data_IF_286663960443
#
_entry.id   IF_286663960443
#
_cell.length_a   1.000
_cell.length_b   1.000
_cell.length_c   1.000
_cell.angle_alpha   90.00
_cell.angle_beta   90.00
_cell.angle_gamma   90.00
#
_symmetry.space_group_name_H-M   'P 1'
#
loop_
_entity.id
_entity.type
_entity.pdbx_description
1 polymer ?
#
# COMPACT_ATOMS: atom_id res chain seq x y z
N UNK A 1 -18.57 -4.94 -35.50
CA UNK A 1 -18.72 -4.50 -33.94
C UNK A 1 -16.98 -3.50 -34.00
N UNK A 2 -16.82 -2.56 -33.25
CA UNK A 2 -15.62 -1.48 -33.41
C UNK A 2 -14.94 -2.44 -32.17
N UNK A 3 -13.49 -2.61 -32.75
CA UNK A 3 -12.30 -3.30 -31.93
C UNK A 3 -12.31 -2.66 -30.53
N UNK A 4 -12.40 -1.61 -30.23
CA UNK A 4 -12.50 -0.84 -29.16
C UNK A 4 -13.82 -1.56 -27.81
N UNK A 5 -15.03 -2.29 -28.29
CA UNK A 5 -15.64 -2.74 -27.71
C UNK A 5 -15.75 -3.87 -27.65
N UNK A 6 -14.83 -4.62 -28.42
CA UNK A 6 -14.68 -6.13 -28.26
C UNK A 6 -13.63 -6.06 -26.46
N UNK A 7 -12.44 -5.29 -27.01
CA UNK A 7 -11.72 -4.98 -25.83
C UNK A 7 -11.69 -4.81 -24.66
N UNK A 8 -12.95 -3.91 -24.49
CA UNK A 8 -13.42 -2.92 -23.34
C UNK A 8 -14.52 -4.76 -22.32
N UNK A 9 -14.98 -5.27 -23.78
CA UNK A 9 -16.04 -6.62 -23.20
C UNK A 9 -14.86 -7.98 -22.73
N UNK A 10 -13.31 -7.78 -23.01
CA UNK A 10 -12.84 -8.68 -22.82
C UNK A 10 -12.12 -8.77 -21.50
N UNK A 11 -11.64 -7.35 -21.43
CA UNK A 11 -11.03 -6.53 -20.13
C UNK A 11 -11.83 -6.99 -19.00
N UNK A 12 -13.50 -6.70 -18.86
CA UNK A 12 -14.30 -7.00 -18.03
C UNK A 12 -14.65 -8.40 -18.06
N UNK A 13 -14.42 -9.36 -18.74
CA UNK A 13 -14.08 -11.24 -18.33
C UNK A 13 -12.95 -12.15 -17.96
N UNK A 14 -11.88 -11.00 -18.40
CA UNK A 14 -10.38 -11.90 -18.24
C UNK A 14 -9.47 -11.63 -17.31
N UNK A 15 -9.79 -10.80 -16.05
CA UNK A 15 -8.97 -10.22 -15.30
C UNK A 15 -7.56 -9.72 -16.09
N UNK A 16 -7.37 -9.15 -17.18
CA UNK A 16 -6.06 -9.30 -17.86
C UNK A 16 -5.84 -7.63 -17.75
N UNK A 17 -4.41 -7.79 -17.89
CA UNK A 17 -3.78 -6.62 -17.81
C UNK A 17 -4.41 -5.35 -18.93
N UNK A 18 -4.79 -4.83 -17.85
CA UNK A 18 -5.03 -3.50 -18.83
C UNK A 18 -4.03 -2.25 -18.69
N UNK A 19 -3.88 -2.19 -19.85
CA UNK A 19 -2.70 -0.91 -20.10
C UNK A 19 -3.54 0.21 -20.95
N UNK A 20 -3.36 0.91 -20.44
CA UNK A 20 -4.05 2.55 -20.89
C UNK A 20 -2.93 2.61 -22.39
N UNK A 21 -3.72 2.85 -23.48
CA UNK A 21 -3.53 3.34 -24.57
C UNK A 21 -2.71 4.93 -24.33
N UNK A 22 -1.54 5.00 -24.46
CA UNK A 22 -0.69 5.90 -24.82
C UNK A 22 0.55 6.09 -26.21
N UNK A 23 0.45 6.83 -26.68
CA UNK A 23 0.78 7.02 -28.23
C UNK A 23 2.34 7.00 -28.27
N UNK A 24 3.49 7.06 -27.13
CA UNK A 24 4.65 6.80 -27.21
C UNK A 24 5.22 5.17 -27.44
N UNK A 25 5.93 5.15 -28.33
CA UNK A 25 6.75 3.90 -28.90
C UNK A 25 7.90 3.40 -27.38
N UNK A 26 7.73 2.34 -27.36
CA UNK A 26 8.74 1.83 -26.67
C UNK A 26 10.33 1.20 -26.88
N UNK A 27 11.24 1.56 -27.12
CA UNK A 27 12.46 1.09 -27.60
C UNK A 27 13.11 0.65 -26.20
N UNK A 28 13.08 -0.55 -25.70
CA UNK A 28 14.06 -1.01 -25.20
C UNK A 28 15.63 -1.42 -25.32
N UNK A 29 16.20 -0.40 -24.67
CA UNK A 29 18.07 -0.19 -24.23
C UNK A 29 17.60 -1.30 -22.85
N UNK A 30 18.70 -2.37 -23.21
CA UNK A 30 19.45 -3.16 -22.46
C UNK A 30 19.10 -2.77 -20.88
N UNK A 31 18.79 -3.90 -20.07
CA UNK A 31 18.73 -3.59 -18.56
C UNK A 31 20.05 -3.71 -17.88
N UNK A 32 20.90 -2.28 -17.99
CA UNK A 32 21.48 -1.71 -17.36
C UNK A 32 21.26 -2.06 -15.56
N UNK A 33 22.15 -2.96 -14.93
CA UNK A 33 22.05 -3.15 -13.81
C UNK A 33 22.44 -1.67 -13.26
N UNK A 34 21.74 -0.51 -13.22
CA UNK A 34 22.19 0.41 -12.16
C UNK A 34 21.75 -0.18 -10.60
N UNK A 35 22.74 -0.33 -9.68
CA UNK A 35 22.95 -0.08 -8.13
C UNK A 35 21.73 0.87 -7.78
N UNK A 36 21.28 0.39 -6.68
CA UNK A 36 20.22 1.35 -5.84
C UNK A 36 19.52 2.49 -6.25
N UNK A 37 18.18 1.45 -7.21
CA UNK A 37 16.87 2.73 -7.35
C UNK A 37 16.22 2.64 -5.97
N UNK A 38 15.70 3.64 -5.31
CA UNK A 38 15.06 3.36 -4.56
C UNK A 38 13.68 3.11 -4.82
N UNK A 39 12.69 2.30 -3.95
CA UNK A 39 11.77 1.74 -4.14
C UNK A 39 10.60 1.98 -2.99
N UNK A 40 9.28 1.85 -3.36
CA UNK A 40 8.49 2.64 -2.80
C UNK A 40 7.10 1.26 -2.58
N UNK A 41 6.77 0.59 -1.85
CA UNK A 41 5.35 0.13 -1.75
C UNK A 41 4.31 0.86 -0.62
N UNK A 42 3.50 0.37 -1.18
CA UNK A 42 2.10 1.08 -1.00
C UNK A 42 1.29 0.18 -0.01
N UNK A 43 1.12 0.03 1.36
CA UNK A 43 0.15 -1.34 1.64
C UNK A 43 -1.07 0.20 2.26
N UNK A 44 -2.56 -0.11 1.48
CA UNK A 44 -3.67 0.88 1.81
C UNK A 44 -4.56 -0.31 2.51
N UNK A 45 -4.82 -0.19 3.58
CA UNK A 45 -5.74 -0.75 4.79
C UNK A 45 -7.17 -0.04 4.97
N UNK A 46 -7.87 -0.97 3.43
CA UNK A 46 -9.45 -0.04 3.61
C UNK A 46 -10.37 -0.53 4.35
N UNK A 47 -11.14 0.27 5.18
CA UNK A 47 -11.81 0.50 5.70
C UNK A 47 -11.64 0.92 7.12
N UNK A 48 -10.83 2.13 7.39
CA UNK A 48 -10.58 2.84 8.83
C UNK A 48 -9.62 1.83 9.51
N UNK A 49 -8.73 1.51 9.81
CA UNK A 49 -8.11 0.58 11.15
C UNK A 49 -8.24 1.78 11.89
N UNK A 50 -8.08 0.76 13.27
CA UNK A 50 -8.38 1.38 14.15
C UNK A 50 -6.45 1.79 14.89
N UNK A 51 -6.04 2.76 14.79
CA UNK A 51 -4.99 2.88 14.84
C UNK A 51 -4.34 3.10 16.54
N UNK A 52 -5.56 3.20 17.73
CA UNK A 52 -5.82 3.09 18.68
C UNK A 52 -5.15 1.80 19.28
N UNK A 53 -5.32 0.61 18.39
CA UNK A 53 -5.97 -0.78 18.51
C UNK A 53 -4.37 -1.39 17.77
N UNK A 54 -3.70 -0.87 17.21
CA UNK A 54 -2.59 -0.93 16.79
C UNK A 54 -1.48 -0.64 17.30
N UNK A 55 -1.57 0.80 17.87
CA UNK A 55 -0.36 1.43 19.01
C UNK A 55 -1.35 2.18 19.97
N UNK A 56 -1.10 1.10 21.43
CA UNK A 56 -2.24 1.24 22.58
C UNK A 56 -1.40 2.20 23.48
N UNK A 57 -1.78 3.95 23.52
CA UNK A 57 -1.06 4.67 24.64
C UNK A 57 -1.51 3.99 26.42
N UNK A 58 -0.87 2.88 26.49
CA UNK A 58 -0.95 2.05 27.72
C UNK A 58 -1.22 2.64 29.04
N UNK A 59 -0.40 4.38 29.26
CA UNK A 59 -0.02 4.64 30.30
C UNK A 59 -1.03 5.61 30.27
N UNK A 60 -2.38 5.73 29.02
CA UNK A 60 -3.65 6.88 29.45
C UNK A 60 -4.44 5.85 29.73
N UNK A 61 -5.22 6.42 31.14
CA UNK A 61 -6.20 5.77 31.87
C UNK A 61 -7.42 6.16 30.67
N UNK A 62 -7.71 7.32 30.23
CA UNK A 62 -8.18 7.74 29.21
C UNK A 62 -8.77 6.59 27.83
N UNK A 63 -7.66 5.75 27.69
CA UNK A 63 -7.61 4.81 26.89
C UNK A 63 -8.61 3.53 27.55
N UNK A 64 -8.66 2.86 28.99
CA UNK A 64 -9.30 1.95 29.02
C UNK A 64 -10.81 2.83 29.82
N UNK A 65 -10.72 3.81 30.03
CA UNK A 65 -12.23 4.75 29.96
C UNK A 65 -12.64 4.40 29.24
N UNK A 66 -12.47 5.30 27.96
CA UNK A 66 -13.26 5.42 26.47
C UNK A 66 -13.32 3.53 25.64
N UNK A 67 -12.23 2.32 26.51
CA UNK A 67 -12.64 0.99 25.66
C UNK A 67 -12.67 -0.09 26.70
N UNK A 68 -13.46 -0.35 27.61
CA UNK A 68 -13.83 -0.90 28.66
C UNK A 68 -13.82 -2.71 28.34
N UNK A 69 -14.48 -2.66 26.83
CA UNK A 69 -14.58 -4.11 26.32
C UNK A 69 -13.42 -4.31 25.29
N UNK A 70 -12.87 -3.02 24.64
CA UNK A 70 -11.52 -3.74 23.68
C UNK A 70 -10.54 -3.15 23.83
N UNK A 71 -10.34 -2.35 24.66
CA UNK A 71 -8.88 -2.05 25.73
C UNK A 71 -7.80 -3.25 25.60
N UNK A 72 -6.74 -3.09 24.87
CA UNK A 72 -6.07 -4.35 24.92
C UNK A 72 -4.99 -4.01 27.02
N UNK A 73 -4.77 -4.96 27.41
CA UNK A 73 -4.18 -4.94 28.51
C UNK A 73 -2.93 -4.40 28.56
N UNK A 74 -2.16 -3.47 29.45
CA UNK A 74 -0.86 -3.35 29.58
C UNK A 74 0.24 -4.06 29.34
N UNK A 75 1.54 -4.02 29.38
CA UNK A 75 2.73 -4.97 29.41
C UNK A 75 2.47 -6.05 30.34
N UNK A 76 3.14 -7.19 30.52
CA UNK A 76 3.30 -8.18 31.23
C UNK A 76 1.67 -8.63 32.18
N UNK A 77 0.76 -7.81 31.21
CA UNK A 77 -0.57 -9.06 31.30
C UNK A 77 -0.78 -9.88 30.24
N UNK A 78 -1.86 -10.94 30.23
CA UNK A 78 -1.41 -12.12 29.33
C UNK A 78 -2.42 -11.37 28.17
N UNK A 79 -2.02 -11.51 27.14
CA UNK A 79 -2.17 -10.88 25.96
C UNK A 79 -2.25 -9.32 25.74
N UNK A 80 -1.32 -8.89 27.02
CA UNK A 80 -1.03 -7.43 26.71
C UNK A 80 -0.25 -7.20 25.83
N UNK A 81 -0.19 -5.72 25.53
CA UNK A 81 0.63 -4.69 24.71
C UNK A 81 2.34 -5.03 24.59
N UNK A 82 2.47 -5.16 23.95
CA UNK A 82 4.27 -5.23 23.53
C UNK A 82 5.01 -3.88 23.45
N UNK A 83 5.42 -3.76 24.63
CA UNK A 83 6.19 -2.64 24.84
C UNK A 83 6.95 -1.98 23.78
N UNK A 84 6.56 -1.03 23.59
CA UNK A 84 7.75 0.19 22.41
C UNK A 84 8.39 0.71 23.30
N UNK A 85 8.24 1.92 23.95
CA UNK A 85 8.84 3.15 24.87
C UNK A 85 8.49 3.37 26.20
N UNK A 86 7.94 2.62 26.67
CA UNK A 86 7.44 3.00 28.55
C UNK A 86 6.49 3.50 28.33
N UNK A 87 5.92 4.29 26.96
CA UNK A 87 4.00 5.20 26.76
C UNK A 87 3.22 4.36 26.11
N UNK A 88 3.79 4.06 24.37
CA UNK A 88 2.87 3.07 24.07
C UNK A 88 3.22 1.64 23.75
N UNK A 89 2.18 0.78 23.36
CA UNK A 89 2.45 -0.60 22.91
C UNK A 89 1.84 -1.07 21.70
N UNK A 90 3.13 -1.91 21.49
CA UNK A 90 2.21 -2.49 20.06
C UNK A 90 1.17 -3.95 20.29
N UNK A 91 0.00 -3.59 19.54
CA UNK A 91 -0.79 -4.91 19.14
C UNK A 91 -0.16 -6.35 19.32
N UNK A 92 -0.28 -6.83 20.40
CA UNK A 92 0.10 -8.59 20.47
C UNK A 92 0.15 -9.45 19.48
N UNK A 93 -1.12 -9.14 18.13
CA UNK A 93 -1.03 -9.71 17.29
C UNK A 93 0.29 -8.90 16.28
N UNK A 94 0.79 -8.16 16.22
CA UNK A 94 1.83 -7.85 15.69
C UNK A 94 3.26 -8.31 15.68
N UNK A 95 2.81 -8.71 16.73
CA UNK A 95 4.21 -8.96 17.45
C UNK A 95 5.68 -9.75 16.58
N UNK A 96 5.73 -9.79 15.26
CA UNK A 96 6.36 -9.99 14.25
C UNK A 96 7.09 -8.64 13.20
N UNK A 97 6.83 -7.60 13.58
CA UNK A 97 7.25 -6.75 13.50
C UNK A 97 8.31 -6.12 14.78
N UNK A 98 8.13 -6.88 16.23
CA UNK A 98 9.05 -5.97 17.11
C UNK A 98 10.24 -6.15 16.73
N UNK A 99 10.89 -7.19 15.80
CA UNK A 99 12.38 -7.12 15.43
C UNK A 99 12.98 -6.54 14.45
N UNK A 100 11.97 -5.40 13.82
CA UNK A 100 11.91 -4.48 12.60
C UNK A 100 11.99 -2.84 14.02
N UNK A 101 11.04 -3.02 14.97
CA UNK A 101 11.12 -2.20 15.63
C UNK A 101 12.68 -1.46 16.38
N UNK A 102 12.65 -2.78 17.52
CA UNK A 102 13.99 -3.17 18.05
C UNK A 102 15.27 -2.55 16.85
N UNK A 103 15.18 -2.92 15.62
CA UNK A 103 16.41 -2.18 14.87
C UNK A 103 16.04 -1.54 14.29
N UNK A 104 15.24 -0.43 14.94
CA UNK A 104 15.21 0.80 13.95
C UNK A 104 14.69 1.16 12.25
N UNK A 105 13.62 0.01 12.20
CA UNK A 105 13.45 -0.47 11.03
C UNK A 105 11.81 -0.01 10.92
N UNK A 106 11.03 0.30 11.58
CA UNK A 106 9.83 0.55 11.79
C UNK A 106 9.62 1.58 12.59
N UNK A 107 8.82 2.70 12.28
CA UNK A 107 7.90 4.20 13.15
C UNK A 107 6.70 4.32 12.25
N UNK A 108 6.20 4.71 13.27
CA UNK A 108 4.55 5.77 13.23
C UNK A 108 4.49 6.98 13.31
N UNK A 109 3.69 7.10 12.78
CA UNK A 109 3.36 8.41 12.88
C UNK A 109 1.76 9.00 13.22
N UNK A 110 1.62 9.55 14.11
CA UNK A 110 0.80 10.08 15.07
C UNK A 110 -0.32 10.86 14.21
N UNK A 111 -1.90 10.99 14.49
CA UNK A 111 -2.24 12.10 13.51
C UNK A 111 -2.40 12.11 12.27
N UNK A 112 -2.28 11.31 11.57
CA UNK A 112 -1.75 11.19 10.26
C UNK A 112 -3.58 11.37 9.79
N UNK A 113 -3.49 12.01 8.44
CA UNK A 113 -4.47 11.79 8.02
C UNK A 113 -4.89 13.12 6.59
N UNK A 114 -6.46 13.33 6.27
CA UNK A 114 -6.68 14.06 5.39
C UNK A 114 -7.18 15.44 6.40
N UNK A 115 -6.75 16.30 6.63
CA UNK A 115 -7.83 17.88 6.79
C UNK A 115 -9.30 18.16 6.01
N UNK A 116 -10.38 17.15 6.38
CA UNK A 116 -11.56 17.13 5.98
C UNK A 116 -12.59 16.92 6.76
N UNK A 117 -13.41 17.24 6.85
CA UNK A 117 -14.54 16.57 8.39
C UNK A 117 -15.26 15.56 7.79
N UNK A 118 -14.63 14.86 6.08
CA UNK A 118 -15.24 13.60 5.21
C UNK A 118 -14.99 12.55 6.36
N UNK A 119 -16.12 11.91 6.81
CA UNK A 119 -16.05 10.43 7.04
C UNK A 119 -16.49 8.94 5.69
N UNK A 120 -16.84 9.52 4.75
CA UNK A 120 -17.18 8.45 3.52
C UNK A 120 -15.76 7.51 3.39
N UNK A 121 -15.99 6.94 3.18
CA UNK A 121 -15.14 5.95 2.83
C UNK A 121 -14.76 5.90 1.43
N UNK A 122 -15.72 6.14 0.46
CA UNK A 122 -15.31 6.35 -1.10
C UNK A 122 -14.53 7.76 -1.30
N UNK A 123 -15.25 8.70 -0.64
CA UNK A 123 -14.54 10.26 -1.01
C UNK A 123 -13.19 10.30 -0.19
N UNK A 124 -12.93 9.67 0.93
CA UNK A 124 -11.64 9.90 1.56
C UNK A 124 -10.23 9.02 0.68
N UNK A 125 -10.79 7.71 0.44
CA UNK A 125 -10.17 7.14 -0.08
C UNK A 125 -9.52 7.54 -1.72
N UNK A 126 -10.92 7.89 -2.26
CA UNK A 126 -10.17 8.53 -3.41
C UNK A 126 -9.23 10.07 -3.35
N UNK A 127 -9.65 10.94 -2.20
CA UNK A 127 -8.87 11.65 -2.18
C UNK A 127 -7.30 11.80 -1.69
N UNK A 128 -6.91 10.36 -1.33
CA UNK A 128 -5.80 9.82 -0.55
C UNK A 128 -4.99 9.23 -1.70
N UNK A 129 -6.47 8.54 -2.68
CA UNK A 129 -5.36 7.68 -4.12
C UNK A 129 -4.97 8.88 -4.93
N UNK A 130 -6.03 9.87 -4.98
CA UNK A 130 -5.43 10.74 -6.43
C UNK A 130 -4.36 11.84 -6.18
N UNK A 131 -3.97 12.00 -4.32
CA UNK A 131 -3.37 13.11 -4.05
C UNK A 131 -4.15 14.42 -3.85
N UNK A 132 -5.09 14.45 -4.21
CA UNK A 132 -5.92 16.06 -5.07
C UNK A 132 -7.20 16.19 -4.38
N UNK A 133 -7.14 16.64 -2.47
CA UNK A 133 -8.39 16.99 -1.64
C UNK A 133 -9.08 17.78 -2.44
N UNK A 134 -10.34 17.32 -2.25
CA UNK A 134 -11.37 18.33 -2.67
C UNK A 134 -11.60 18.15 -4.17
N UNK A 135 -10.78 17.71 -5.08
CA UNK A 135 -11.32 18.04 -6.49
C UNK A 135 -11.58 16.08 -7.13
N UNK A 136 -12.89 16.21 -6.68
CA UNK A 136 -13.50 14.32 -7.13
C UNK A 136 -13.75 14.29 -8.53
N UNK A 137 -13.13 15.33 -9.60
CA UNK A 137 -12.94 15.18 -11.21
C UNK A 137 -11.08 15.31 -11.38
N UNK A 138 -10.67 14.70 -10.45
CA UNK A 138 -9.48 13.83 -10.83
C UNK A 138 -8.94 12.71 -10.80
N UNK A 139 -9.49 11.86 -11.88
CA UNK A 139 -9.19 10.18 -11.84
C UNK A 139 -7.44 9.75 -11.75
N UNK A 140 -6.56 10.88 -11.59
CA UNK A 140 -5.32 10.33 -12.03
C UNK A 140 -4.85 10.18 -10.96
N UNK A 141 -4.39 8.72 -10.39
CA UNK A 141 -3.29 8.93 -8.86
C UNK A 141 -2.02 9.26 -9.03
N UNK A 142 -1.64 9.60 -7.51
CA UNK A 142 -0.52 10.18 -7.27
C UNK A 142 0.72 9.36 -7.64
N UNK A 143 0.58 7.87 -7.34
CA UNK A 143 1.57 7.14 -7.72
C UNK A 143 1.88 7.46 -9.24
N UNK A 144 1.14 7.53 -10.28
CA UNK A 144 1.08 6.91 -11.69
C UNK A 144 1.93 9.00 -11.90
N UNK A 145 1.05 9.72 -11.76
CA UNK A 145 2.02 10.84 -11.83
C UNK A 145 3.81 10.96 -11.03
N UNK A 146 4.13 10.48 -10.18
CA UNK A 146 5.36 9.86 -9.55
C UNK A 146 5.62 9.26 -10.55
N UNK A 147 5.48 8.31 -11.09
CA UNK A 147 5.77 6.76 -12.57
C UNK A 147 6.20 7.84 -13.17
N UNK A 148 5.62 9.11 -13.77
CA UNK A 148 5.73 10.10 -15.67
C UNK A 148 7.15 10.82 -14.68
N UNK A 149 7.09 11.17 -13.61
CA UNK A 149 8.80 11.95 -13.35
C UNK A 149 9.54 10.78 -13.18
N UNK A 150 9.43 9.43 -12.98
CA UNK A 150 10.41 8.69 -12.79
C UNK A 150 11.12 8.16 -13.61
N UNK A 151 10.49 8.86 -15.08
CA UNK A 151 11.11 8.89 -16.80
C UNK A 151 11.36 7.08 -17.16
N UNK A 152 10.91 5.85 -16.58
CA UNK A 152 11.32 4.41 -17.38
C UNK A 152 10.17 4.22 -18.00
N UNK A 153 10.43 3.68 -18.91
CA UNK A 153 9.16 2.95 -20.15
C UNK A 153 8.88 1.53 -19.67
N UNK A 154 9.43 1.26 -18.81
CA UNK A 154 9.14 -0.10 -18.77
C UNK A 154 7.65 -0.69 -17.88
N UNK A 155 6.68 -1.42 -18.41
CA UNK A 155 5.69 -1.31 -17.84
C UNK A 155 5.48 -1.99 -16.83
N UNK A 156 6.67 -2.77 -16.00
CA UNK A 156 6.60 -3.54 -14.77
C UNK A 156 7.11 -2.58 -13.71
N UNK A 157 7.85 -1.26 -13.83
CA UNK A 157 7.93 -0.15 -13.12
C UNK A 157 7.11 0.05 -11.89
N UNK A 158 6.08 0.14 -12.31
CA UNK A 158 5.08 -0.58 -11.18
C UNK A 158 4.00 -1.28 -11.03
N UNK A 159 3.82 -2.09 -9.88
CA UNK A 159 2.92 -3.10 -10.00
C UNK A 159 1.60 -2.93 -8.79
N UNK A 160 0.89 -3.28 -9.38
CA UNK A 160 -0.19 -3.54 -8.41
C UNK A 160 -0.40 -5.32 -8.02
N UNK A 161 -0.54 -5.82 -6.89
CA UNK A 161 -1.28 -6.67 -6.49
C UNK A 161 -2.45 -6.92 -6.43
N UNK A 162 -3.59 -7.42 -7.44
CA UNK A 162 -5.18 -7.15 -7.89
C UNK A 162 -5.00 -7.06 -9.12
N UNK A 163 -6.31 -7.46 -9.65
CA UNK A 163 -7.01 -7.88 -11.07
C UNK A 163 -7.31 -6.58 -11.77
N UNK A 164 -7.34 -5.65 -11.03
CA UNK A 164 -8.07 -4.34 -11.48
C UNK A 164 -6.83 -3.24 -10.90
N UNK A 165 -6.66 -2.17 -11.61
CA UNK A 165 -5.81 -1.26 -11.48
C UNK A 165 -6.12 0.17 -10.71
N UNK A 166 -5.81 -0.22 -9.26
CA UNK A 166 -6.40 0.94 -7.92
C UNK A 166 -6.09 2.31 -8.39
N UNK A 167 -6.82 3.26 -7.81
CA UNK A 167 -6.89 4.39 -8.24
C UNK A 167 -5.79 4.94 -8.71
N UNK A 168 -4.55 4.84 -7.30
CA UNK A 168 -4.03 5.64 -7.15
C UNK A 168 -2.56 5.36 -8.26
N UNK A 169 -2.64 3.97 -8.60
CA UNK A 169 -2.30 3.95 -10.03
C UNK A 169 -2.62 4.16 -11.09
N UNK A 170 -3.78 4.80 -11.16
CA UNK A 170 -4.63 4.93 -12.68
C UNK A 170 -4.20 6.40 -13.22
N UNK A 171 -3.37 6.02 -14.43
CA UNK A 171 -3.60 7.94 -14.93
C UNK A 171 -3.13 7.20 -16.22
N UNK A 172 -1.72 8.21 -17.25
CA UNK A 172 -0.91 8.14 -18.51
C UNK A 172 -0.49 7.12 -18.65
N UNK A 173 0.24 6.43 -17.59
CA UNK A 173 1.68 5.78 -17.84
C UNK A 173 1.10 4.50 -17.22
N UNK A 174 1.52 3.21 -17.68
CA UNK A 174 1.22 1.32 -18.17
C UNK A 174 1.30 1.51 -16.63
N UNK A 175 1.00 0.33 -15.77
CA UNK A 175 1.28 -0.24 -14.64
C UNK A 175 0.30 -1.85 -14.91
N UNK A 176 1.54 -2.73 -13.99
CA UNK A 176 1.37 -3.81 -14.34
C UNK A 176 0.46 -4.15 -12.96
N UNK A 177 -0.83 -5.44 -13.25
CA UNK A 177 -1.27 -6.15 -12.28
C UNK A 177 -1.16 -7.36 -12.51
N UNK A 178 -0.67 -7.51 -10.80
CA UNK A 178 -0.31 -9.37 -10.65
C UNK A 178 -1.92 -10.04 -9.97
N UNK A 179 -2.46 -10.84 -10.53
CA UNK A 179 -3.79 -11.07 -9.91
C UNK A 179 -3.54 -11.91 -8.19
N UNK A 180 -4.32 -11.58 -7.55
CA UNK A 180 -4.10 -12.41 -6.25
C UNK A 180 -4.21 -13.90 -6.79
N UNK A 181 -3.68 -14.82 -5.42
CA UNK A 181 -3.46 -16.61 -5.73
C UNK A 181 -4.82 -16.94 -5.96
N UNK A 182 -6.33 -16.59 -5.24
CA UNK A 182 -7.55 -16.63 -5.23
C UNK A 182 -8.23 -16.35 -6.94
N UNK A 183 -7.56 -15.20 -7.48
CA UNK A 183 -8.08 -15.13 -9.07
C UNK A 183 -7.73 -15.70 -9.60
N UNK A 184 -6.79 -17.15 -9.14
CA UNK A 184 -5.85 -17.93 -10.01
C UNK A 184 -5.03 -17.31 -11.80
N UNK A 185 -4.00 -17.50 -11.32
CA UNK A 185 -3.35 -17.79 -13.17
C UNK A 185 -4.40 -18.37 -13.75
N UNK A 186 -5.73 -17.99 -13.99
CA UNK A 186 -6.51 -18.36 -15.50
C UNK A 186 -5.71 -18.13 -16.84
N UNK A 187 -5.82 -19.32 -17.01
CA UNK A 187 -5.30 -19.64 -18.42
C UNK A 187 -6.25 -18.69 -19.29
N UNK A 188 -5.61 -17.14 -19.54
CA UNK A 188 -6.17 -16.45 -20.23
C UNK A 188 -7.22 -17.45 -21.41
N UNK A 189 -8.02 -16.45 -21.89
CA UNK A 189 -8.22 -17.35 -23.44
C UNK A 189 -7.08 -17.27 -24.59
N UNK A 190 -6.74 -16.21 -24.32
CA UNK A 190 -5.51 -15.62 -25.05
C UNK A 190 -4.12 -16.90 -24.39
N UNK A 191 -4.20 -17.56 -23.26
CA UNK A 191 -3.00 -18.49 -23.55
C UNK A 191 -4.09 -19.57 -24.22
N UNK A 192 -4.92 -20.31 -24.83
CA UNK A 192 -4.95 -21.11 -25.44
C UNK A 192 -4.40 -20.75 -26.72
N UNK A 193 -3.42 -21.85 -27.50
CA UNK A 193 -2.74 -21.93 -28.58
C UNK A 193 -3.41 -21.27 -29.67
N UNK A 194 -4.77 -21.51 -29.85
CA UNK A 194 -5.46 -20.86 -31.39
C UNK A 194 -5.80 -19.46 -31.35
N UNK A 195 -6.38 -19.11 -30.02
CA UNK A 195 -6.86 -17.78 -29.53
C UNK A 195 -5.18 -17.18 -29.17
N UNK A 196 -4.21 -17.31 -28.90
CA UNK A 196 -3.02 -16.46 -29.01
C UNK A 196 -2.75 -16.43 -30.00
N UNK A 197 -2.59 -17.29 -31.12
CA UNK A 197 -2.40 -17.37 -32.60
C UNK A 197 -3.25 -16.14 -33.66
N UNK A 198 -4.70 -15.88 -33.14
CA UNK A 198 -5.50 -15.10 -33.71
C UNK A 198 -5.14 -13.76 -33.13
N UNK A 199 -5.01 -13.82 -32.11
CA UNK A 199 -4.82 -12.58 -31.19
C UNK A 199 -3.35 -11.60 -31.91
N UNK A 200 -2.41 -12.58 -32.12
CA UNK A 200 -0.62 -12.03 -32.57
C UNK A 200 -1.10 -11.70 -33.92
N UNK A 201 -1.77 -12.32 -34.65
CA UNK A 201 -2.29 -12.23 -36.25
C UNK A 201 -3.21 -10.94 -36.24
N UNK A 202 -3.69 -10.82 -35.34
CA UNK A 202 -5.26 -9.52 -35.08
C UNK A 202 -4.20 -7.96 -34.99
N UNK A 203 -3.21 -8.35 -33.93
CA UNK A 203 -2.41 -7.27 -33.48
C UNK A 203 -1.33 -7.10 -33.19
N UNK A 204 -0.69 -7.34 -34.63
CA UNK A 204 0.46 -7.45 -35.06
C UNK A 204 1.18 -6.14 -35.80
N UNK A 205 0.22 -4.93 -36.00
CA UNK A 205 0.41 -3.54 -36.29
C UNK A 205 1.21 -2.46 -35.40
N UNK A 206 1.68 -1.28 -35.69
CA UNK A 206 1.84 -0.34 -35.56
C UNK A 206 0.99 0.79 -34.73
N UNK A 207 -0.25 0.57 -34.37
CA UNK A 207 -1.44 0.95 -34.43
C UNK A 207 -1.15 0.86 -32.89
N UNK A 208 -1.75 1.74 -31.90
CA UNK A 208 -1.69 2.05 -30.68
C UNK A 208 -2.32 0.71 -29.53
N UNK A 209 -3.45 0.03 -30.22
CA UNK A 209 -3.67 -0.83 -29.74
C UNK A 209 -2.92 -2.36 -29.99
N UNK A 210 -2.32 -2.24 -31.43
CA UNK A 210 -1.17 -3.32 -31.71
C UNK A 210 -0.24 -3.49 -30.18
N UNK A 211 0.20 -2.22 -30.20
CA UNK A 211 1.70 -2.07 -29.26
C UNK A 211 0.62 -1.89 -28.04
N UNK A 212 -0.22 -1.94 -27.08
CA UNK A 212 -0.10 -1.88 -26.04
C UNK A 212 -0.86 -3.54 -25.82
N UNK A 213 -1.08 -4.30 -26.62
CA UNK A 213 -1.17 -5.92 -26.91
C UNK A 213 -0.29 -6.57 -26.35
N UNK A 214 1.30 -6.06 -28.00
CA UNK A 214 2.29 -6.40 -27.78
C UNK A 214 2.99 -6.27 -26.18
N UNK A 215 2.95 -4.90 -25.72
CA UNK A 215 3.55 -4.89 -24.36
C UNK A 215 3.04 -5.82 -23.13
N UNK A 216 1.66 -5.99 -23.16
CA UNK A 216 1.23 -6.71 -22.14
C UNK A 216 1.68 -8.24 -22.46
N UNK A 217 1.71 -8.33 -23.80
CA UNK A 217 2.37 -9.94 -23.61
C UNK A 217 3.79 -9.76 -23.40
N UNK A 218 4.66 -9.08 -23.61
CA UNK A 218 5.71 -8.93 -23.02
C UNK A 218 6.11 -9.01 -21.50
N UNK A 219 4.83 -8.13 -20.69
CA UNK A 219 5.02 -7.93 -19.31
C UNK A 219 4.73 -9.17 -18.60
N UNK A 220 3.66 -9.62 -19.34
CA UNK A 220 3.14 -11.50 -18.64
C UNK A 220 4.05 -12.26 -19.08
N UNK A 221 4.64 -12.54 -19.90
CA UNK A 221 6.07 -13.43 -19.98
C UNK A 221 6.74 -13.23 -19.07
N UNK A 222 7.20 -12.18 -18.81
CA UNK A 222 8.69 -11.64 -17.75
C UNK A 222 8.06 -12.13 -16.03
N UNK A 223 6.46 -11.76 -16.30
CA UNK A 223 6.54 -12.54 -14.82
C UNK A 223 5.79 -14.20 -14.63
N UNK A 224 5.17 -14.44 -15.78
CA UNK A 224 5.06 -16.26 -16.05
C UNK A 224 6.42 -16.47 -15.63
N UNK A 225 7.88 -16.25 -16.29
CA UNK A 225 8.96 -16.68 -15.95
C UNK A 225 9.50 -16.79 -14.76
N UNK A 226 9.01 -15.68 -14.17
CA UNK A 226 9.63 -15.48 -12.81
C UNK A 226 8.56 -16.28 -11.81
N UNK A 227 7.58 -16.86 -11.79
CA UNK A 227 6.55 -17.17 -10.74
C UNK A 227 6.61 -18.91 -11.21
N UNK A 228 6.45 -19.27 -12.51
CA UNK A 228 6.77 -20.79 -12.98
C UNK A 228 7.44 -22.02 -12.15
N UNK A 229 8.14 -21.71 -11.35
CA UNK A 229 9.03 -22.59 -10.60
C UNK A 229 8.51 -22.35 -9.20
N UNK A 230 7.93 -21.40 -8.84
CA UNK A 230 7.31 -21.36 -7.59
C UNK A 230 5.90 -22.11 -7.72
N UNK A 231 5.26 -21.72 -8.16
CA UNK A 231 4.17 -22.39 -8.48
C UNK A 231 4.38 -23.85 -8.45
N UNK A 232 5.53 -24.67 -8.92
CA UNK A 232 5.37 -25.91 -8.69
C UNK A 232 6.02 -26.22 -7.29
N UNK A 233 6.61 -25.40 -6.51
CA UNK A 233 7.42 -25.59 -5.50
C UNK A 233 6.18 -25.83 -3.95
N UNK A 234 5.32 -24.65 -4.51
CA UNK A 234 4.24 -24.39 -3.55
C UNK A 234 3.24 -25.32 -3.50
N UNK A 235 2.73 -25.91 -4.65
CA UNK A 235 1.65 -27.49 -4.75
C UNK A 235 2.40 -28.09 -3.69
N UNK A 236 3.78 -28.56 -3.12
CA UNK A 236 4.19 -29.25 -2.37
C UNK A 236 3.90 -29.71 -0.85
N UNK A 237 2.83 -29.44 -0.54
CA UNK A 237 2.94 -29.53 1.02
C UNK A 237 2.84 -28.45 2.04
N UNK A 238 2.95 -27.58 1.35
CA UNK A 238 2.87 -26.48 2.82
C UNK A 238 1.73 -26.07 3.45
N UNK A 239 2.07 -25.90 4.98
CA UNK A 239 0.74 -25.32 5.77
C UNK A 239 0.27 -24.22 4.95
N UNK A 240 -1.51 -23.60 4.93
CA UNK A 240 -1.68 -22.75 4.46
C UNK A 240 -1.37 -21.67 5.21
N UNK A 241 -0.33 -21.00 4.54
CA UNK A 241 -0.09 -19.27 4.90
C UNK A 241 -1.35 -18.45 4.37
N UNK A 242 -1.19 -17.05 4.89
CA UNK A 242 -2.51 -15.93 5.05
C UNK A 242 -1.69 -15.51 3.08
N UNK A 243 -2.68 -15.04 2.43
CA UNK A 243 -2.57 -14.74 1.26
C UNK A 243 -2.01 -13.68 1.04
N UNK A 244 -1.71 -12.69 1.92
CA UNK A 244 -1.11 -11.79 2.09
C UNK A 244 0.68 -11.74 2.50
N UNK A 245 0.54 -13.00 3.06
CA UNK A 245 2.32 -13.73 2.86
C UNK A 245 2.55 -13.87 1.57
N UNK A 246 1.90 -14.42 0.88
CA UNK A 246 2.40 -14.78 -0.40
C UNK A 246 2.74 -13.47 -1.50
N UNK A 247 1.47 -13.05 -1.07
CA UNK A 247 1.06 -11.37 -2.24
C UNK A 247 2.75 -10.95 -2.01
N UNK A 248 2.75 -10.64 -0.92
CA UNK A 248 4.15 -9.88 -0.48
C UNK A 248 5.47 -10.55 -1.30
N UNK A 249 5.62 -11.50 -0.97
CA UNK A 249 6.70 -12.62 -1.40
C UNK A 249 7.13 -12.43 -2.68
N UNK A 250 5.53 -12.61 -4.27
CA UNK A 250 5.67 -11.80 -5.30
C UNK A 250 6.28 -10.92 -5.43
N UNK A 251 5.83 -9.80 -4.48
CA UNK A 251 6.29 -7.95 -4.72
C UNK A 251 7.70 -8.11 -4.56
N UNK A 252 8.12 -8.98 -3.31
CA UNK A 252 9.62 -9.25 -3.03
C UNK A 252 10.65 -9.36 -4.04
N UNK A 253 10.02 -10.68 -4.61
CA UNK A 253 10.95 -11.02 -6.09
C UNK A 253 10.39 -10.18 -7.39
N UNK A 254 9.50 -9.39 -7.40
CA UNK A 254 9.53 -8.21 -8.63
C UNK A 254 10.58 -7.10 -8.34
N UNK A 255 10.85 -6.77 -7.53
CA UNK A 255 11.32 -5.72 -6.85
C UNK A 255 12.85 -6.01 -7.05
N UNK A 256 13.13 -7.65 -6.80
CA UNK A 256 14.38 -8.25 -6.75
C UNK A 256 15.32 -8.52 -8.42
N UNK A 257 14.02 -9.33 -8.61
CA UNK A 257 14.31 -9.69 -10.02
C UNK A 257 14.01 -9.27 -11.38
N UNK A 258 14.48 -9.57 -12.25
CA UNK A 258 14.61 -9.35 -13.99
C UNK A 258 13.48 -8.33 -13.80
N UNK A 259 12.23 -7.94 -13.25
CA UNK A 259 11.31 -6.61 -13.24
C UNK A 259 11.84 -5.29 -13.27
N UNK A 260 12.43 -5.54 -12.29
CA UNK A 260 13.13 -4.54 -11.56
C UNK A 260 12.11 -3.06 -11.12
N UNK A 261 11.04 -3.99 -10.74
CA UNK A 261 10.25 -2.96 -10.19
C UNK A 261 10.64 -1.87 -9.00
N UNK A 262 10.10 -0.44 -8.85
CA UNK A 262 10.31 0.53 -8.48
C UNK A 262 8.99 0.61 -7.33
N UNK A 263 7.76 1.13 -8.06
CA UNK A 263 6.71 0.86 -6.84
C UNK A 263 5.78 -0.10 -6.85
N UNK A 264 5.45 -0.60 -5.70
CA UNK A 264 4.02 -1.65 -5.36
C UNK A 264 2.97 -1.15 -4.69
N UNK A 265 2.30 -1.46 -4.77
CA UNK A 265 0.52 -1.18 -4.57
C UNK A 265 0.33 -2.72 -4.41
N UNK A 266 -0.27 -2.47 -3.00
CA UNK A 266 -1.11 -3.62 -2.07
C UNK A 266 -2.17 -3.42 -1.12
N UNK A 267 -3.51 -3.72 -1.39
CA UNK A 267 -4.48 -3.08 -0.88
C UNK A 267 -5.41 -4.25 0.17
N UNK A 268 -5.69 -4.05 1.17
CA UNK A 268 -6.61 -4.88 1.93
C UNK A 268 -7.26 -4.32 2.70
N UNK A 269 -8.29 -5.45 2.48
CA UNK A 269 -9.58 -4.67 3.19
C UNK A 269 -10.10 -5.28 4.46
N UNK A 270 -11.65 -5.12 4.76
CA UNK A 270 -12.33 -5.50 6.07
C UNK A 270 -11.59 -4.82 7.68
N UNK A 271 -11.28 -3.21 7.38
CA UNK A 271 -10.85 -3.22 8.74
C UNK A 271 -12.23 -1.86 8.94
N UNK A 272 -13.17 -2.36 8.43
CA UNK A 272 -14.24 -1.61 9.00
C UNK A 272 -15.07 -2.30 10.23
N UNK A 273 -14.69 -1.90 11.20
CA UNK A 273 -15.01 -2.70 12.63
C UNK A 273 -15.59 -2.31 13.64
N UNK A 274 -16.95 -2.16 13.42
CA UNK A 274 -17.74 -1.56 13.89
C UNK A 274 -18.40 -2.66 15.29
N UNK A 275 -18.36 -3.59 14.71
CA UNK A 275 -18.66 -4.63 15.68
C UNK A 275 -17.70 -5.25 15.95
N UNK A 276 -17.84 -6.29 17.24
CA UNK A 276 -16.96 -6.97 17.77
C UNK A 276 -14.91 -7.21 17.23
N UNK A 277 -14.40 -5.61 17.15
CA UNK A 277 -13.47 -5.76 16.93
C UNK A 277 -12.67 -6.39 17.39
N UNK A 278 -11.99 -6.40 18.62
CA UNK A 278 -11.28 -7.02 19.14
C UNK A 278 -11.01 -8.47 18.16
N UNK A 279 -12.00 -9.52 17.87
CA UNK A 279 -11.69 -10.46 17.22
C UNK A 279 -11.67 -10.59 15.96
N UNK A 280 -11.99 -9.23 15.32
CA UNK A 280 -12.18 -8.84 14.14
C UNK A 280 -10.50 -8.15 13.57
N UNK A 281 -10.04 -7.38 14.49
CA UNK A 281 -8.71 -7.21 14.26
C UNK A 281 -7.76 -8.06 14.68
N UNK A 282 -7.62 -8.79 15.34
CA UNK A 282 -6.47 -10.24 15.75
C UNK A 282 -6.72 -10.97 14.39
N UNK A 283 -7.57 -11.21 14.01
CA UNK A 283 -7.72 -12.23 12.39
C UNK A 283 -7.01 -11.56 11.35
N UNK A 284 -7.10 -10.07 10.94
CA UNK A 284 -6.42 -9.23 10.43
C UNK A 284 -4.81 -8.82 10.74
N UNK A 285 -4.78 -8.70 11.95
CA UNK A 285 -3.47 -7.99 12.15
C UNK A 285 -2.26 -9.16 12.08
N UNK A 286 -2.95 -10.27 12.73
CA UNK A 286 -1.39 -11.23 12.70
C UNK A 286 -1.06 -11.75 11.30
N UNK A 287 -1.96 -11.51 10.13
CA UNK A 287 -1.11 -11.68 8.70
C UNK A 287 -0.69 -10.47 8.09
N UNK A 288 -1.19 -9.67 8.55
CA UNK A 288 -0.42 -8.27 8.61
C UNK A 288 0.86 -8.43 8.80
N UNK A 289 0.58 -8.61 10.17
CA UNK A 289 2.53 -8.57 11.07
C UNK A 289 3.22 -9.38 10.35
N UNK A 290 2.83 -10.81 10.24
CA UNK A 290 3.61 -11.36 9.22
C UNK A 290 4.09 -11.36 8.09
N UNK A 291 3.03 -11.03 7.34
CA UNK A 291 2.95 -10.50 5.79
C UNK A 291 4.35 -9.10 5.47
N UNK A 292 4.52 -8.44 6.54
CA UNK A 292 4.92 -7.03 6.81
C UNK A 292 6.66 -7.59 6.82
N UNK A 293 6.73 -8.43 7.70
CA UNK A 293 8.01 -8.79 8.38
C UNK A 293 8.52 -9.73 7.41
N UNK A 294 8.17 -10.59 6.52
CA UNK A 294 8.41 -11.44 5.33
C UNK A 294 8.50 -10.42 4.40
N UNK A 295 8.00 -9.94 3.66
CA UNK A 295 8.34 -8.59 3.14
C UNK A 295 9.78 -7.91 3.19
N UNK A 296 9.97 -7.59 4.39
CA UNK A 296 11.29 -7.05 4.81
C UNK A 296 12.27 -8.26 5.13
N UNK A 297 12.30 -9.23 5.09
CA UNK A 297 13.41 -10.22 4.73
C UNK A 297 13.19 -10.98 3.64
N UNK A 298 12.54 -10.83 2.86
CA UNK A 298 12.28 -11.29 1.21
C UNK A 298 13.05 -10.27 0.70
N UNK A 299 12.87 -9.23 1.09
CA UNK A 299 13.91 -7.85 0.44
C UNK A 299 15.47 -7.94 0.56
N UNK A 300 15.77 -8.91 1.60
CA UNK A 300 17.29 -8.58 2.48
C UNK A 300 18.06 -7.47 1.98
N UNK A 301 19.12 -7.68 1.22
CA UNK A 301 19.66 -6.28 1.43
C UNK A 301 18.99 -4.93 0.78
N UNK A 302 18.53 -5.31 0.22
CA UNK A 302 17.40 -4.05 -0.92
C UNK A 302 16.33 -3.78 0.02
N UNK A 303 15.61 -4.05 1.26
CA UNK A 303 15.19 -3.32 1.90
C UNK A 303 16.06 -2.23 2.86
N UNK A 304 16.79 -1.76 2.52
CA UNK A 304 17.98 -0.70 2.49
C UNK A 304 17.35 0.35 2.17
N UNK A 305 17.35 -0.18 0.70
CA UNK A 305 16.42 1.11 -0.33
C UNK A 305 15.04 0.94 -0.91
N UNK A 306 14.64 0.67 0.05
CA UNK A 306 12.89 0.15 -0.11
C UNK A 306 12.23 0.64 1.12
N UNK A 307 11.30 1.67 1.05
CA UNK A 307 10.34 2.46 1.75
C UNK A 307 8.68 1.73 1.72
N UNK A 308 8.13 0.86 2.63
CA UNK A 308 6.66 0.33 3.20
C UNK A 308 6.34 1.35 4.24
N UNK A 309 5.11 1.99 3.02
CA UNK A 309 4.56 2.97 3.85
C UNK A 309 3.26 2.37 4.04
N UNK A 310 3.11 2.18 5.09
CA UNK A 310 0.95 1.24 5.75
C UNK A 310 0.07 2.76 6.21
N UNK A 311 -0.83 2.77 5.21
CA UNK A 311 -1.67 3.21 5.39
C UNK A 311 -3.02 3.39 5.68
N UNK A 312 -4.16 3.59 6.08
CA UNK A 312 -5.87 4.14 5.85
C UNK A 312 -6.32 5.26 5.59
N UNK A 313 -7.48 5.47 5.23
CA UNK A 313 -7.97 6.57 4.40
C UNK A 313 -8.41 7.44 5.88
N UNK A 314 -8.82 6.95 7.24
CA UNK A 314 -8.99 8.06 8.46
C UNK A 314 -9.13 6.78 9.52
N UNK A 315 -8.95 7.65 10.78
CA UNK A 315 -9.21 7.24 12.11
C UNK A 315 -10.61 6.42 12.64
N UNK A 316 -10.51 5.98 14.21
CA UNK A 316 -11.70 5.86 14.34
C UNK A 316 -12.11 6.41 15.82
N UNK A 317 -13.39 6.32 16.24
CA UNK A 317 -13.42 7.01 17.85
C UNK A 317 -13.08 6.60 18.58
N UNK A 318 -12.20 7.57 19.86
CA UNK A 318 -11.82 7.39 21.10
C UNK A 318 -12.66 6.15 21.46
N UNK A 319 -13.85 6.52 21.66
CA UNK A 319 -14.82 5.99 22.48
C UNK A 319 -15.17 4.45 21.68
N UNK A 320 -14.98 3.36 22.46
CA UNK A 320 -15.72 2.51 21.69
C UNK A 320 -17.13 2.80 21.52
N UNK A 321 -17.71 2.10 20.93
CA UNK A 321 -19.57 2.00 20.40
C UNK A 321 -20.24 0.83 21.55
N UNK A 322 -21.53 0.74 21.44
CA UNK A 322 -22.20 0.04 21.86
C UNK A 322 -22.00 -1.82 21.46
N UNK A 323 -21.60 -1.61 21.00
CA UNK A 323 -21.32 -2.72 19.73
C UNK A 323 -19.57 -3.67 19.77
N UNK A 324 -19.15 -3.24 21.07
CA UNK A 324 -17.57 -3.92 20.74
C UNK A 324 -17.19 -3.08 19.46
N UNK A 325 -17.09 -2.14 19.28
CA UNK A 325 -16.62 -1.67 18.12
C UNK A 325 -16.37 -0.36 18.18
N UNK A 326 -15.74 0.33 16.86
CA UNK A 326 -15.50 1.79 16.81
C UNK A 326 -16.62 2.57 15.64
N UNK A 327 -16.88 3.80 16.13
CA UNK A 327 -17.22 4.20 14.36
C UNK A 327 -16.16 4.91 13.91
N UNK A 328 -16.30 5.60 12.80
CA UNK A 328 -15.80 6.30 11.89
C UNK A 328 -14.81 7.45 12.66
N UNK A 329 -13.85 7.86 12.63
CA UNK A 329 -12.89 9.24 13.25
C UNK A 329 -12.33 10.06 12.21
N UNK A 330 -11.27 10.64 12.92
CA UNK A 330 -10.64 11.52 12.33
C UNK A 330 -9.04 11.33 11.98
N UNK A 331 -8.14 11.75 12.44
CA UNK A 331 -6.48 11.35 12.64
C UNK A 331 -6.41 9.62 13.12
N UNK A 332 -5.62 9.13 12.19
CA UNK A 332 -5.41 7.76 11.95
C UNK A 332 -3.64 7.71 12.41
N UNK A 333 -2.83 6.32 12.38
CA UNK A 333 -1.61 5.88 12.62
C UNK A 333 -1.18 5.60 10.49
N UNK A 334 -0.02 6.58 10.45
CA UNK A 334 0.66 5.75 9.53
C UNK A 334 2.01 5.16 9.46
N UNK A 335 1.90 3.77 8.97
CA UNK A 335 3.65 3.15 9.38
C UNK A 335 4.72 3.31 8.34
N UNK A 336 5.67 3.51 8.36
CA UNK A 336 6.97 3.57 7.71
C UNK A 336 8.06 2.38 8.17
N UNK A 337 8.14 1.59 7.40
CA UNK A 337 9.18 0.62 7.68
C UNK A 337 10.09 0.82 6.21
N UNK A 338 11.53 0.34 6.64
CA UNK A 338 12.65 0.61 5.48
C UNK A 338 13.99 0.31 6.46
N UNK A 339 14.92 0.07 5.77
CA UNK A 339 16.32 -0.74 6.45
C UNK A 339 16.52 0.75 6.56
N UNK A 340 16.65 2.12 5.75
CA UNK A 340 17.23 3.90 5.63
C UNK A 340 15.95 4.58 6.28
N UNK A 341 15.27 3.80 7.23
CA UNK A 341 14.43 5.15 8.45
C UNK A 341 15.33 5.17 9.87
N UNK A 342 14.85 6.32 9.95
CA UNK A 342 15.12 6.65 11.56
C UNK A 342 13.87 6.07 12.53
N UNK A 343 14.20 4.31 12.82
CA UNK A 343 12.21 4.01 13.38
C UNK A 343 12.70 4.10 14.77
N UNK A 344 11.84 3.24 15.63
CA UNK A 344 12.25 2.89 17.27
C UNK A 344 11.62 4.29 18.00
N UNK A 345 10.73 4.74 17.41
CA UNK A 345 10.78 6.13 17.75
C UNK A 345 9.02 6.03 16.94
N UNK A 346 8.74 7.30 17.45
CA UNK A 346 7.60 7.79 16.96
C UNK A 346 7.85 9.17 16.43
N UNK A 347 7.05 9.43 15.32
CA UNK A 347 6.90 10.86 14.32
C UNK A 347 4.92 11.17 14.74
N UNK A 348 5.13 12.74 14.06
CA UNK A 348 4.02 13.16 14.23
C UNK A 348 3.18 13.71 15.90
N UNK A 349 2.60 14.39 15.75
CA UNK A 349 2.10 15.18 17.30
C UNK A 349 1.11 13.97 18.11
N UNK A 350 1.19 14.00 19.12
CA UNK A 350 0.62 12.81 20.35
C UNK A 350 -0.19 14.15 21.22
N UNK A 351 -1.26 14.43 21.06
CA UNK A 351 -1.95 14.93 22.29
C UNK A 351 -2.89 14.61 23.71
N UNK A 352 -2.47 13.47 23.71
CA UNK A 352 -3.07 12.21 24.43
C UNK A 352 -4.69 12.58 24.45
N UNK A 353 -5.66 11.33 25.25
CA UNK A 353 -6.55 11.12 25.06
C UNK A 353 -7.73 11.64 25.86
N UNK A 354 -7.35 13.22 26.45
CA UNK A 354 -7.66 13.91 27.16
C UNK A 354 -9.51 14.65 26.09
N UNK A 355 -10.02 14.55 26.62
CA UNK A 355 -11.56 15.24 25.55
C UNK A 355 -11.45 16.66 25.23
N UNK A 356 -10.47 17.40 25.81
CA UNK A 356 -10.00 18.87 25.74
C UNK A 356 -9.13 18.71 24.51
N UNK A 357 -8.26 17.32 24.20
CA UNK A 357 -7.49 17.53 23.41
C UNK A 357 -7.28 16.67 21.43
N UNK A 358 -8.90 16.15 21.81
CA UNK A 358 -9.58 15.75 21.10
C UNK A 358 -10.39 16.39 19.98
N UNK A 359 -10.15 15.76 18.93
CA UNK A 359 -10.90 16.65 17.53
C UNK A 359 -13.21 16.19 18.14
N UNK A 360 -13.18 17.75 18.26
CA UNK A 360 -14.68 17.59 18.50
C UNK A 360 -14.88 16.59 19.93
N UNK A 361 -14.02 17.02 20.74
CA UNK A 361 -13.59 15.89 22.28
C UNK A 361 -14.29 14.14 21.85
N UNK A 362 -13.71 14.07 21.05
CA UNK A 362 -14.32 12.49 20.38
C UNK A 362 -13.13 11.30 19.66
N UNK A 363 -12.73 12.40 18.50
CA UNK A 363 -11.44 11.94 17.74
C UNK A 363 -9.81 12.14 17.79
N UNK A 364 -9.07 11.60 17.20
CA UNK A 364 -7.60 12.01 17.25
C UNK A 364 -7.68 13.06 16.13
N UNK A 365 -6.98 14.55 16.49
CA UNK A 365 -7.30 15.74 15.78
C UNK A 365 -5.60 14.80 14.65
N UNK A 366 -6.16 15.23 13.59
CA UNK A 366 -5.30 15.36 12.51
C UNK A 366 -4.63 16.41 12.25
N UNK A 367 -3.17 15.78 12.59
CA UNK A 367 -1.97 17.08 13.10
C UNK A 367 -0.80 16.84 11.64
N UNK A 368 -1.16 16.13 10.97
CA UNK A 368 -0.32 15.46 10.07
C UNK A 368 -1.08 15.41 8.82
N UNK A 369 -0.97 16.34 7.80
CA UNK A 369 -1.59 16.15 6.40
C UNK A 369 -0.63 14.06 5.87
N UNK A 370 -1.80 13.20 5.55
CA UNK A 370 -0.64 12.31 4.99
C UNK A 370 0.47 13.00 3.77
N UNK A 371 -0.04 13.58 3.21
CA UNK A 371 0.93 14.28 2.11
C UNK A 371 2.44 14.44 2.33
N UNK A 372 2.56 14.95 4.06
CA UNK A 372 3.80 15.38 4.31
C UNK A 372 4.51 14.28 4.51
N UNK A 373 4.41 13.02 5.05
CA UNK A 373 5.64 11.82 5.22
C UNK A 373 5.66 11.42 3.59
N UNK A 374 4.88 11.30 2.33
CA UNK A 374 4.90 10.68 1.53
C UNK A 374 6.19 11.67 0.89
N UNK A 375 6.07 13.08 0.77
CA UNK A 375 6.42 14.02 0.34
C UNK A 375 8.04 13.83 1.08
N UNK A 376 8.00 13.73 2.49
CA UNK A 376 9.65 13.60 2.42
C UNK A 376 10.17 12.34 2.14
N UNK A 377 9.42 10.88 1.39
CA UNK A 377 9.89 9.83 0.98
C UNK A 377 10.71 10.57 -0.49
N UNK A 378 9.99 11.23 -1.18
CA UNK A 378 9.95 11.09 -2.34
C UNK A 378 11.07 12.35 -2.42
N UNK A 379 10.94 13.13 -1.42
CA UNK A 379 11.98 14.49 -1.47
C UNK A 379 13.78 13.42 -1.00
N UNK A 380 13.88 12.60 -0.10
CA UNK A 380 14.89 11.98 0.28
C UNK A 380 15.29 10.88 -0.52
N UNK A 381 14.35 9.85 -0.65
CA UNK A 381 14.39 8.29 -1.27
C UNK A 381 15.02 8.93 -2.84
N UNK A 382 13.96 9.17 -3.31
CA UNK A 382 13.86 9.49 -5.01
C UNK A 382 14.83 10.61 -5.49
N UNK A 383 15.42 11.69 -4.40
CA UNK A 383 15.46 12.99 -4.84
C UNK A 383 14.84 13.58 -5.45
N UNK A 384 13.51 14.46 -5.47
CA UNK A 384 12.49 14.85 -5.87
C UNK A 384 12.75 16.12 -5.13
N UNK A 385 12.86 17.13 -5.82
CA UNK A 385 12.70 18.80 -6.09
C UNK A 385 11.48 19.07 -5.88
N UNK A 386 11.27 20.27 -4.66
CA UNK A 386 9.70 20.67 -4.29
C UNK A 386 8.89 21.01 -5.80
N UNK A 387 9.45 21.14 -6.44
CA UNK A 387 8.91 21.58 -7.70
C UNK A 387 7.60 20.10 -8.45
N UNK A 388 9.26 18.94 -8.80
CA UNK A 388 8.96 17.98 -9.09
C UNK A 388 7.30 17.48 -7.90
N UNK A 389 7.45 17.38 -6.69
CA UNK A 389 7.01 17.00 -5.86
C UNK A 389 5.18 17.67 -5.83
N UNK A 390 5.36 18.79 -6.12
CA UNK A 390 4.09 19.55 -6.20
C UNK A 390 3.45 19.30 -8.06
N UNK A 391 3.94 18.35 -8.64
CA UNK A 391 3.58 17.61 -9.48
C UNK A 391 2.89 16.11 -9.54
N UNK A 392 3.26 15.60 -8.26
CA UNK A 392 2.79 14.52 -7.52
C UNK A 392 1.26 15.00 -6.93
N UNK A 393 1.47 15.88 -5.94
CA UNK A 393 0.49 16.74 -5.20
C UNK A 393 0.64 18.06 -5.34
N UNK A 394 -0.46 18.27 -6.30
CA UNK A 394 -0.78 19.29 -6.70
C UNK A 394 -1.41 20.06 -5.76
N UNK A 395 -1.13 21.53 -5.64
CA UNK A 395 -0.83 22.66 -4.35
C UNK A 395 -1.37 22.38 -2.92
N UNK A 396 -0.30 20.97 -2.99
CA UNK A 396 0.20 20.84 -1.70
C UNK A 396 1.73 21.33 -1.29
N UNK A 397 2.28 22.34 -0.02
CA UNK A 397 2.77 22.64 0.68
C UNK A 397 3.64 22.28 1.24
N UNK A 398 4.75 21.40 1.32
CA UNK A 398 5.36 20.75 2.29
C UNK A 398 5.65 21.80 3.59
N UNK A 399 5.10 21.77 4.52
CA UNK A 399 5.56 22.86 5.79
C UNK A 399 6.78 22.68 6.06
N UNK A 400 6.90 20.84 7.02
CA UNK A 400 8.26 20.64 7.87
C UNK A 400 8.37 19.13 7.25
N UNK A 401 9.90 19.08 7.36
CA UNK A 401 10.46 17.44 7.01
C UNK A 401 10.06 17.10 8.74
N UNK A 402 9.78 15.91 8.41
CA UNK A 402 9.43 14.77 9.61
C UNK A 402 11.06 13.83 10.05
N UNK A 403 11.82 14.20 9.11
CA UNK A 403 12.94 13.91 9.21
C UNK A 403 13.29 12.53 9.70
N UNK A 404 12.22 11.28 9.33
CA UNK A 404 12.28 10.18 9.95
C UNK A 404 13.14 8.80 8.58
N UNK A 405 13.62 9.50 7.22
CA UNK A 405 14.67 9.11 6.43
C UNK A 405 15.95 9.40 6.74
N UNK A 406 17.11 8.49 7.15
CA UNK A 406 18.48 8.61 7.06
C UNK A 406 18.80 9.18 5.69
N UNK A 407 20.11 10.11 5.51
CA UNK A 407 20.44 10.88 4.46
C UNK A 407 21.49 9.65 4.16
#
# INVERSE_FOLDING_TARGET
>A
MKRRTVLQQIALFTGGLIIPLSSNSWVSKGLSKNPSQKKLIVVFLRGAIDGLNVVIPYQEDEYYNNRPNIAILPPNEPNGVLDLDGYFGLNPALKDLMPLWKKKQLTFIHGCGLENENRSHFEVQHYMENGTPGNLKNDEGWMNRLLGILSSKNPTQAVNIGSVTPEILRGSIPVANLPREKDNLQKLSTDIPIVNKLFNELYNGNDSLSLAYQEGQKARKIFIKEFENEMVESSKNAPSTSNFVQEVKKMAKLMSGEANTQLGFIDLGQWDTHINQSAQLNRLLMPLGEGLATLALELGNLFNDTTILVMSEFGRTVKENGNKGTDHGSGNLMWILGGNIKGGKFYGQWNTLEKKALFEGRDIPITTDFRQPISNILSTNFDLSPQLINQVFPNFNSKNSLNFISV
#
